data_IF_297612566208
#
_entry.id   IF_297612566208
#
_cell.length_a   1.000
_cell.length_b   1.000
_cell.length_c   1.000
_cell.angle_alpha   90.00
_cell.angle_beta   90.00
_cell.angle_gamma   90.00
#
_symmetry.space_group_name_H-M   'P 1'
#
loop_
_entity.id
_entity.type
_entity.pdbx_description
1 polymer ?
#
# COMPACT_ATOMS: atom_id res chain seq x y z
N UNK A 1 -17.69 14.65 -12.59
CA UNK A 1 -16.12 14.77 -12.12
C UNK A 1 -15.98 15.35 -11.13
N UNK A 2 -14.23 14.58 -10.48
CA UNK A 2 -14.20 15.03 -9.20
C UNK A 2 -12.57 16.02 -9.45
N UNK A 3 -12.42 16.90 -8.81
CA UNK A 3 -11.21 17.52 -9.34
C UNK A 3 -10.38 16.16 -9.39
N UNK A 4 -9.08 17.09 -9.87
CA UNK A 4 -7.33 15.83 -9.92
C UNK A 4 -7.09 15.98 -8.66
N UNK A 5 -6.33 15.11 -8.15
CA UNK A 5 -5.24 15.18 -6.87
C UNK A 5 -3.87 15.55 -7.71
N UNK A 6 -2.91 15.72 -6.68
CA UNK A 6 -2.16 16.47 -6.88
C UNK A 6 -1.25 15.27 -7.44
N UNK A 7 -1.04 14.48 -7.84
CA UNK A 7 -0.54 13.35 -8.11
C UNK A 7 -1.05 12.96 -9.23
N UNK A 8 -2.22 13.55 -9.53
CA UNK A 8 -2.60 12.84 -11.23
C UNK A 8 -2.83 14.14 -12.36
N UNK A 9 -1.53 15.21 -12.45
CA UNK A 9 -1.14 15.99 -12.85
C UNK A 9 -2.43 16.82 -14.38
N UNK A 10 -2.92 17.11 -12.79
CA UNK A 10 -4.06 17.93 -13.42
C UNK A 10 -5.24 17.12 -14.63
N UNK A 11 -5.02 15.69 -14.10
CA UNK A 11 -6.39 14.81 -14.93
C UNK A 11 -7.66 14.75 -14.07
N UNK A 12 -8.53 15.23 -14.46
CA UNK A 12 -9.61 14.90 -13.80
C UNK A 12 -9.75 13.20 -13.78
N UNK A 13 -10.50 13.16 -12.59
CA UNK A 13 -10.93 11.39 -12.09
C UNK A 13 -12.55 11.57 -12.07
N UNK A 14 -12.93 10.21 -12.10
CA UNK A 14 -13.92 9.70 -11.96
C UNK A 14 -14.71 9.47 -10.77
N UNK A 15 -15.36 9.48 -10.46
CA UNK A 15 -15.62 9.42 -8.74
C UNK A 15 -17.16 8.05 -9.12
N UNK A 16 -16.67 6.72 -8.35
CA UNK A 16 -17.43 6.37 -8.56
C UNK A 16 -18.36 5.92 -6.96
N UNK A 17 -19.64 5.57 -7.06
CA UNK A 17 -20.07 4.94 -5.76
C UNK A 17 -19.44 4.21 -4.42
N UNK A 18 -19.18 4.08 -3.85
CA UNK A 18 -18.94 2.86 -3.27
C UNK A 18 -19.37 1.71 -2.68
N UNK A 19 -19.76 0.81 -3.03
CA UNK A 19 -20.54 -0.30 -3.15
C UNK A 19 -20.14 -1.31 -1.59
N UNK A 20 -21.15 -1.02 -0.42
CA UNK A 20 -20.65 -2.08 1.39
C UNK A 20 -20.67 -2.90 0.50
N UNK A 21 -20.82 -3.78 -0.45
CA UNK A 21 -20.92 -5.59 -1.11
C UNK A 21 -19.39 -5.14 -1.69
N UNK A 22 -18.49 -3.76 -2.11
CA UNK A 22 -16.78 -3.88 -2.27
C UNK A 22 -16.64 -5.46 -1.67
N UNK A 23 -16.03 -6.45 -1.89
CA UNK A 23 -15.31 -7.54 -1.48
C UNK A 23 -13.98 -6.57 -0.23
N UNK A 24 -14.38 -6.44 0.41
CA UNK A 24 -12.97 -6.24 1.43
C UNK A 24 -11.76 -6.98 1.16
N UNK A 25 -10.65 -5.93 0.84
CA UNK A 25 -9.32 -6.58 0.77
C UNK A 25 -9.28 -7.27 1.87
N UNK A 26 -8.52 -8.73 1.36
CA UNK A 26 -8.76 -9.91 2.55
C UNK A 26 -7.71 -9.34 3.52
N UNK A 27 -7.50 -9.57 4.92
CA UNK A 27 -6.65 -8.89 5.91
C UNK A 27 -5.33 -8.84 5.18
N UNK A 28 -4.87 -7.77 4.95
CA UNK A 28 -3.10 -8.10 4.18
C UNK A 28 -2.41 -7.37 5.09
N UNK A 29 -2.44 -8.88 5.62
CA UNK A 29 -0.97 -9.44 6.58
C UNK A 29 0.29 -8.94 5.83
N UNK A 30 1.36 -8.13 5.96
CA UNK A 30 2.31 -8.15 5.43
C UNK A 30 3.04 -9.39 5.06
N UNK A 31 3.29 -9.66 3.89
CA UNK A 31 3.78 -11.55 3.62
C UNK A 31 5.67 -11.02 3.05
N UNK A 32 6.47 -11.73 3.45
CA UNK A 32 7.62 -11.59 2.70
C UNK A 32 7.94 -13.02 1.59
N UNK A 33 8.74 -12.98 0.80
CA UNK A 33 8.72 -13.22 -0.22
C UNK A 33 9.77 -13.62 -0.54
N UNK A 34 10.89 -14.84 -1.10
CA UNK A 34 12.16 -14.61 -1.92
C UNK A 34 11.51 -15.17 -3.40
N UNK A 35 11.49 -14.12 -4.14
CA UNK A 35 11.49 -14.26 -5.61
C UNK A 35 12.54 -15.51 -6.42
N UNK A 36 13.57 -15.54 -5.79
CA UNK A 36 14.65 -15.68 -6.37
C UNK A 36 14.18 -17.79 -6.74
N UNK A 37 13.78 -18.24 -5.45
CA UNK A 37 13.24 -19.21 -4.84
C UNK A 37 12.12 -19.66 -4.52
N UNK A 38 11.55 -18.76 -4.60
CA UNK A 38 9.71 -18.75 -4.76
C UNK A 38 9.25 -17.54 -5.39
N UNK A 39 9.62 -18.21 -6.75
CA UNK A 39 8.66 -16.83 -7.80
C UNK A 39 7.22 -16.91 -7.77
N UNK A 40 6.51 -18.38 -7.31
CA UNK A 40 5.39 -18.09 -6.96
C UNK A 40 4.56 -17.72 -6.03
N UNK A 41 5.08 -16.95 -5.21
CA UNK A 41 5.43 -16.55 -3.57
C UNK A 41 3.82 -17.38 -2.96
N UNK A 42 4.20 -18.90 -3.22
CA UNK A 42 3.20 -19.54 -2.21
C UNK A 42 3.53 -19.97 -0.55
N UNK A 43 5.32 -19.55 -0.57
CA UNK A 43 5.71 -19.72 0.66
C UNK A 43 6.30 -18.28 1.26
N UNK A 44 5.32 -17.91 2.49
CA UNK A 44 5.50 -16.48 3.27
C UNK A 44 6.76 -17.06 4.19
N UNK A 45 7.60 -15.73 3.73
CA UNK A 45 8.63 -16.02 5.66
C UNK A 45 8.51 -15.05 6.16
N UNK A 46 8.63 -15.76 7.47
CA UNK A 46 8.06 -15.06 9.07
C UNK A 46 9.33 -14.31 9.45
N UNK A 47 10.06 -13.36 9.15
CA UNK A 47 11.10 -12.78 9.78
C UNK A 47 10.70 -11.30 9.65
N UNK A 48 10.54 -11.10 11.40
CA UNK A 48 10.57 -10.05 11.27
C UNK A 48 11.36 -8.88 11.59
N UNK A 49 12.64 -9.03 11.58
CA UNK A 49 13.25 -8.41 11.39
C UNK A 49 13.55 -7.62 9.94
N UNK A 50 13.63 -8.57 9.13
CA UNK A 50 13.42 -8.11 8.00
C UNK A 50 12.03 -7.46 7.48
N UNK A 51 11.14 -7.54 7.76
CA UNK A 51 9.62 -7.27 7.73
C UNK A 51 9.78 -5.76 8.45
N UNK A 52 10.05 -5.28 9.55
CA UNK A 52 10.40 -4.08 9.96
C UNK A 52 11.10 -3.27 9.00
N UNK A 53 12.27 -3.73 8.95
CA UNK A 53 13.24 -3.49 7.90
C UNK A 53 12.71 -2.77 6.60
N UNK A 54 12.28 -3.28 5.85
CA UNK A 54 11.30 -2.87 4.92
C UNK A 54 10.45 -2.24 4.89
N UNK A 55 9.26 -1.95 5.95
CA UNK A 55 8.50 -1.42 6.41
C UNK A 55 8.86 0.02 6.53
N UNK A 56 10.62 0.25 7.37
CA UNK A 56 10.68 1.71 7.81
C UNK A 56 11.47 2.17 6.64
N UNK A 57 11.53 1.27 5.50
CA UNK A 57 12.22 1.78 3.72
C UNK A 57 10.86 2.40 3.39
N UNK A 58 9.89 1.22 3.38
CA UNK A 58 8.51 2.15 2.73
C UNK A 58 8.02 3.20 3.28
N UNK A 59 8.09 3.76 4.26
CA UNK A 59 7.73 4.50 5.36
C UNK A 59 8.60 6.24 4.70
N UNK A 60 9.93 5.72 4.59
CA UNK A 60 10.80 6.42 4.10
C UNK A 60 10.57 6.97 2.73
N UNK A 61 10.14 6.10 1.86
CA UNK A 61 10.20 6.22 -0.10
C UNK A 61 8.63 7.00 -0.06
N UNK A 62 7.47 6.69 0.69
CA UNK A 62 6.17 7.37 0.50
C UNK A 62 6.74 8.68 1.32
N UNK A 63 7.29 8.99 2.23
CA UNK A 63 7.50 10.46 2.80
C UNK A 63 8.23 11.50 1.81
N UNK A 64 8.88 11.09 1.43
CA UNK A 64 10.00 11.66 0.09
C UNK A 64 8.54 12.09 -0.90
N UNK A 65 7.95 11.00 -0.97
CA UNK A 65 6.76 11.55 -2.44
C UNK A 65 5.29 12.44 -2.05
N UNK A 66 5.74 13.41 -1.36
CA UNK A 66 4.55 13.33 -0.48
C UNK A 66 3.09 13.54 -0.73
N UNK A 67 2.71 11.98 0.29
CA UNK A 67 1.71 11.65 0.60
C UNK A 67 0.16 11.78 0.90
N UNK A 68 -0.72 11.38 0.51
CA UNK A 68 -2.12 12.12 1.55
C UNK A 68 -1.98 11.76 2.85
N UNK A 69 -2.39 12.84 3.63
CA UNK A 69 -1.81 12.84 4.86
C UNK A 69 -2.46 11.52 5.61
N UNK A 70 -4.12 11.02 5.04
CA UNK A 70 -4.63 10.24 5.66
C UNK A 70 -3.51 8.41 5.51
N UNK A 71 -2.55 8.70 4.10
CA UNK A 71 -2.29 7.29 3.56
C UNK A 71 -1.15 6.54 4.75
N UNK A 72 -0.63 7.30 5.53
CA UNK A 72 0.05 6.84 6.85
C UNK A 72 -0.65 6.16 7.84
N UNK A 73 -1.49 6.91 8.09
CA UNK A 73 -2.64 6.81 8.93
C UNK A 73 -2.95 5.17 8.69
N UNK A 74 -3.69 5.18 7.93
CA UNK A 74 -4.81 4.32 7.63
C UNK A 74 -3.58 2.94 7.47
N UNK A 75 -3.13 2.73 6.65
CA UNK A 75 -2.26 1.67 6.37
C UNK A 75 -1.01 1.49 7.31
N UNK A 76 0.09 1.95 8.30
CA UNK A 76 0.56 2.04 9.15
C UNK A 76 0.09 2.13 10.58
N UNK A 77 -0.63 3.02 10.78
CA UNK A 77 -1.34 3.44 11.80
C UNK A 77 -0.37 5.03 12.75
N UNK A 78 0.48 4.82 12.07
CA UNK A 78 1.65 6.52 12.86
C UNK A 78 1.10 7.72 11.72
#
# INVERSE_FOLDING_TARGET
>A
MHKPFSFTKDIPVMQIKSDKNLKRYVDTKSALYDLIKDPGQLNSIKDNHLIDKYKELMIKVIKENDPPKELLFNYFGI
#
